data_IF_818326214628
#
_entry.id   IF_818326214628
#
_cell.length_a   1.000
_cell.length_b   1.000
_cell.length_c   1.000
_cell.angle_alpha   90.00
_cell.angle_beta   90.00
_cell.angle_gamma   90.00
#
_symmetry.space_group_name_H-M   'P 1'
#
loop_
_entity.id
_entity.type
_entity.pdbx_description
1 polymer ?
#
# COMPACT_ATOMS: atom_id res chain seq x y z
N UNK A 1 -5.50 3.33 -1.28
CA UNK A 1 -6.27 2.59 -2.04
C UNK A 1 -6.20 2.01 -2.56
N UNK A 2 -7.30 1.09 -3.35
CA UNK A 2 -6.74 0.07 -4.42
C UNK A 2 -7.42 1.08 -5.69
N UNK A 3 -6.20 0.29 -7.13
CA UNK A 3 -6.44 0.87 -7.98
C UNK A 3 -7.53 0.65 -8.98
N UNK A 4 -7.95 1.60 -9.80
CA UNK A 4 -8.91 0.71 -10.45
C UNK A 4 -8.93 -0.61 -11.25
N UNK A 5 -8.11 -0.69 -11.36
CA UNK A 5 -7.36 -2.17 -12.64
C UNK A 5 -7.65 -2.93 -11.27
N UNK A 6 -7.54 -3.20 -10.50
CA UNK A 6 -7.04 -4.03 -8.64
C UNK A 6 -8.86 -4.41 -8.63
N UNK A 7 -9.35 -3.18 -8.25
CA UNK A 7 -11.29 -3.11 -8.05
C UNK A 7 -11.82 -4.07 -8.92
N UNK A 8 -11.53 -3.71 -10.08
CA UNK A 8 -12.08 -4.65 -11.62
C UNK A 8 -11.79 -5.62 -11.63
N UNK A 9 -10.61 -6.23 -11.16
CA UNK A 9 -10.04 -8.08 -10.84
C UNK A 9 -10.65 -8.04 -10.16
N UNK A 10 -10.98 -7.73 -8.19
CA UNK A 10 -11.73 -8.08 -7.65
C UNK A 10 -13.19 -8.38 -7.59
N UNK A 11 -14.21 -7.55 -8.18
CA UNK A 11 -15.48 -7.51 -9.02
C UNK A 11 -15.57 -8.50 -9.98
N UNK A 12 -14.83 -8.99 -10.33
CA UNK A 12 -14.33 -10.30 -11.63
C UNK A 12 -14.61 -11.21 -10.95
N UNK A 13 -14.31 -11.42 -9.57
CA UNK A 13 -14.02 -13.14 -8.87
C UNK A 13 -12.20 -13.02 -8.52
N UNK A 14 -11.62 -12.23 -8.68
CA UNK A 14 -10.26 -12.53 -8.39
C UNK A 14 -10.49 -12.13 -6.60
N UNK A 15 -9.77 -12.95 -6.16
CA UNK A 15 -9.37 -13.32 -4.97
C UNK A 15 -8.60 -12.19 -4.51
N UNK A 16 -9.23 -11.38 -3.10
CA UNK A 16 -8.55 -10.19 -2.70
C UNK A 16 -7.92 -10.66 -1.03
N UNK A 17 -6.97 -9.75 -0.55
CA UNK A 17 -6.58 -9.18 0.93
C UNK A 17 -6.84 -8.64 1.67
N UNK A 18 -7.38 -8.58 3.14
CA UNK A 18 -7.37 -8.06 3.89
C UNK A 18 -6.31 -7.05 4.38
N UNK A 19 -6.08 -5.87 5.33
CA UNK A 19 -5.59 -5.56 6.32
C UNK A 19 -4.54 -6.61 7.31
N UNK A 20 -5.61 -7.02 7.87
CA UNK A 20 -5.04 -8.24 8.67
C UNK A 20 -4.64 -10.09 8.22
N UNK A 21 -4.64 -10.06 7.01
CA UNK A 21 -4.25 -11.47 6.33
C UNK A 21 -5.29 -11.90 5.67
N UNK A 22 -6.46 -11.76 5.93
CA UNK A 22 -7.96 -12.25 5.48
C UNK A 22 -7.96 -12.90 3.84
N UNK A 23 -8.60 -14.10 3.55
CA UNK A 23 -8.59 -13.93 1.93
C UNK A 23 -9.76 -13.49 1.77
N UNK A 24 -10.29 -12.92 0.53
CA UNK A 24 -11.61 -12.54 0.43
C UNK A 24 -12.02 -13.05 -1.20
N UNK A 25 -13.37 -13.05 -1.17
CA UNK A 25 -13.87 -13.34 -2.50
C UNK A 25 -15.28 -12.36 -2.52
N UNK A 26 -15.15 -11.90 -3.79
CA UNK A 26 -16.55 -11.05 -4.66
C UNK A 26 -17.51 -12.21 -4.29
N UNK A 27 -18.83 -12.06 -4.05
CA UNK A 27 -19.84 -13.08 -4.01
C UNK A 27 -21.49 -12.34 -4.22
N UNK A 28 -21.48 -10.60 -4.42
CA UNK A 28 -22.26 -10.32 -5.33
C UNK A 28 -22.61 -8.85 -4.53
N UNK A 29 -23.51 -8.07 -5.16
CA UNK A 29 -23.97 -6.75 -4.08
C UNK A 29 -25.52 -6.68 -3.88
N UNK A 30 -25.64 -5.96 -2.61
CA UNK A 30 -26.70 -5.88 -2.19
C UNK A 30 -27.52 -4.64 -3.24
N UNK A 31 -28.60 -5.01 -3.06
CA UNK A 31 -29.88 -4.09 -3.69
C UNK A 31 -30.29 -3.35 -2.87
N UNK A 32 -30.52 -2.07 -3.35
CA UNK A 32 -30.57 -0.81 -2.93
C UNK A 32 -29.46 0.21 -2.51
N UNK A 33 -30.02 1.28 -1.25
CA UNK A 33 -29.35 2.49 -1.40
C UNK A 33 -28.36 2.63 0.20
N UNK A 34 -27.35 1.07 -0.10
CA UNK A 34 -26.82 1.12 1.28
C UNK A 34 -25.41 1.86 1.03
N UNK A 35 -25.07 1.76 1.97
CA UNK A 35 -23.66 2.29 2.16
C UNK A 35 -22.50 1.37 1.98
N UNK A 36 -22.77 0.15 2.22
CA UNK A 36 -21.86 -1.11 2.39
C UNK A 36 -22.56 -1.90 1.34
N UNK A 37 -22.20 -1.94 -0.18
CA UNK A 37 -23.12 -2.32 -1.55
C UNK A 37 -22.33 -3.70 -1.31
N UNK A 38 -21.43 -4.05 -1.55
CA UNK A 38 -20.52 -5.16 -2.01
C UNK A 38 -20.28 -6.31 -0.97
N UNK A 39 -20.81 -7.22 -1.52
CA UNK A 39 -20.75 -8.25 -0.48
C UNK A 39 -19.52 -9.29 -0.71
N UNK A 40 -18.64 -9.82 0.10
CA UNK A 40 -17.44 -10.72 -0.21
C UNK A 40 -17.43 -11.92 0.61
N UNK A 41 -17.19 -13.17 0.51
CA UNK A 41 -16.80 -14.32 1.46
C UNK A 41 -15.49 -13.94 1.71
N UNK A 42 -15.61 -14.36 3.48
CA UNK A 42 -13.75 -14.79 3.87
C UNK A 42 -13.29 -16.00 3.85
N UNK A 43 -12.52 -16.22 3.98
CA UNK A 43 -11.68 -17.35 3.92
C UNK A 43 -10.67 -17.76 5.57
N UNK A 44 -11.15 -19.13 6.03
CA UNK A 44 -9.91 -19.22 7.45
C UNK A 44 -8.91 -19.70 6.59
N UNK A 45 -7.90 -19.92 7.64
CA UNK A 45 -6.22 -20.15 7.46
C UNK A 45 -6.34 -21.79 6.54
N UNK A 46 -7.31 -22.77 6.56
CA UNK A 46 -7.78 -23.51 5.96
C UNK A 46 -8.20 -23.38 4.60
N UNK A 47 -8.79 -22.34 4.29
CA UNK A 47 -9.54 -21.55 2.92
C UNK A 47 -10.90 -22.56 3.21
N UNK A 48 -11.52 -22.85 4.24
CA UNK A 48 -12.44 -23.16 4.02
C UNK A 48 -13.77 -21.95 4.37
N UNK A 49 -15.06 -21.71 3.92
CA UNK A 49 -15.63 -20.33 4.02
C UNK A 49 -15.91 -19.94 5.43
N UNK A 50 -15.73 -18.99 6.05
CA UNK A 50 -15.85 -18.70 7.65
C UNK A 50 -17.11 -17.92 7.74
N UNK A 51 -17.21 -16.84 6.74
CA UNK A 51 -18.13 -15.65 7.36
C UNK A 51 -18.74 -14.72 5.58
N UNK A 52 -19.25 -13.96 5.78
CA UNK A 52 -20.03 -13.17 4.74
C UNK A 52 -19.51 -11.81 5.13
N UNK A 53 -19.07 -10.85 4.59
CA UNK A 53 -18.78 -8.96 5.12
C UNK A 53 -19.02 -8.31 3.61
N UNK A 54 -19.83 -7.36 4.59
CA UNK A 54 -20.23 -6.67 3.64
C UNK A 54 -18.74 -4.74 3.41
N UNK A 55 -19.24 -4.60 2.15
CA UNK A 55 -17.98 -3.53 2.48
C UNK A 55 -18.14 -2.30 1.16
N UNK A 56 -18.01 -1.13 1.69
CA UNK A 56 -17.93 0.07 0.53
C UNK A 56 -17.76 0.00 -0.86
N UNK A 57 -18.07 0.87 -1.83
CA UNK A 57 -17.42 0.67 -2.99
C UNK A 57 -16.07 1.04 -2.94
N UNK A 58 -15.64 1.60 -2.11
CA UNK A 58 -13.87 1.59 -2.06
C UNK A 58 -13.27 0.69 -1.54
N UNK A 59 -14.44 -0.41 -0.88
CA UNK A 59 -13.99 -1.83 -0.21
C UNK A 59 -12.88 -1.63 0.69
N UNK A 60 -13.60 -0.90 1.55
CA UNK A 60 -13.42 -0.25 2.73
C UNK A 60 -14.57 -1.46 4.08
N UNK A 61 -14.89 -1.41 5.55
CA UNK A 61 -15.56 -2.05 5.93
C UNK A 61 -15.71 -0.86 7.23
N UNK A 62 -14.87 -0.12 7.35
CA UNK A 62 -15.52 1.53 8.52
C UNK A 62 -15.64 2.75 6.77
N UNK A 63 -16.81 3.14 7.65
CA UNK A 63 -16.97 4.67 6.15
C UNK A 63 -15.60 5.74 6.70
N UNK A 64 -15.47 5.98 7.91
CA UNK A 64 -14.83 7.22 8.43
C UNK A 64 -12.96 6.80 9.28
N UNK A 65 -12.66 5.72 8.93
CA UNK A 65 -11.60 4.91 9.28
C UNK A 65 -10.59 3.79 8.65
N UNK A 66 -9.77 3.91 8.76
CA UNK A 66 -9.20 2.64 8.27
C UNK A 66 -9.12 1.45 9.55
N UNK A 67 -9.55 0.18 8.75
CA UNK A 67 -9.94 -1.12 9.77
C UNK A 67 -8.60 -1.93 9.18
N UNK A 68 -8.90 -2.85 10.11
CA UNK A 68 -8.13 -4.29 9.83
C UNK A 68 -8.71 -5.24 8.75
N UNK A 69 -9.80 -4.80 8.52
CA UNK A 69 -10.76 -5.67 7.51
C UNK A 69 -11.06 -4.99 6.07
N UNK A 70 -10.34 -4.53 5.79
CA UNK A 70 -9.87 -3.41 4.57
C UNK A 70 -9.59 -4.22 3.82
N UNK A 71 -9.89 -4.02 2.41
CA UNK A 71 -9.25 -4.82 1.36
C UNK A 71 -8.08 -4.45 0.76
N UNK A 72 -6.86 -4.74 0.83
CA UNK A 72 -5.58 -3.83 0.70
C UNK A 72 -4.99 -4.13 -0.67
N UNK A 73 -5.65 -5.33 -0.94
CA UNK A 73 -4.58 -6.23 -2.40
C UNK A 73 -5.37 -7.48 -3.07
N UNK A 74 -4.92 -7.63 -4.19
CA UNK A 74 -5.69 -9.29 -4.84
C UNK A 74 -4.84 -10.13 -3.97
N UNK A 75 -5.29 -11.18 -3.45
CA UNK A 75 -4.52 -12.38 -3.09
C UNK A 75 -3.72 -12.67 -4.41
N UNK A 76 -3.17 -12.83 -4.62
CA UNK A 76 -1.75 -13.57 -5.23
C UNK A 76 -1.90 -14.88 -5.09
N UNK A 77 -2.03 -15.68 -6.41
CA UNK A 77 -1.73 -17.11 -5.50
C UNK A 77 -0.51 -17.74 -4.88
N UNK A 78 -0.83 -17.98 -3.81
CA UNK A 78 -0.32 -18.48 -2.53
C UNK A 78 1.60 -18.26 -3.19
N UNK A 79 1.86 -17.81 -2.05
CA UNK A 79 3.43 -17.85 -1.74
C UNK A 79 3.89 -19.59 -2.62
N UNK A 80 4.60 -19.60 -3.69
CA UNK A 80 4.75 -20.65 -4.21
C UNK A 80 5.47 -22.04 -3.00
N UNK A 81 5.14 -23.04 -3.40
CA UNK A 81 5.79 -23.87 -2.33
C UNK A 81 6.85 -24.16 -1.96
N UNK A 82 7.53 -24.69 -0.82
CA UNK A 82 8.96 -24.78 -0.73
C UNK A 82 9.58 -25.26 -1.52
N UNK A 83 10.73 -25.15 -2.38
CA UNK A 83 11.24 -26.16 -3.43
C UNK A 83 12.81 -26.09 -3.13
N UNK A 84 13.24 -26.78 -2.14
CA UNK A 84 14.52 -27.12 -2.11
C UNK A 84 15.82 -26.83 -3.63
N UNK A 85 15.54 -27.30 -4.38
CA UNK A 85 16.38 -26.97 -5.16
C UNK A 85 16.92 -25.76 -5.64
N UNK A 86 15.51 -25.18 -5.38
CA UNK A 86 15.70 -23.72 -5.95
C UNK A 86 15.99 -22.86 -4.45
N UNK A 87 15.66 -23.14 -3.63
CA UNK A 87 16.52 -22.39 -2.38
C UNK A 87 18.19 -22.45 -2.35
N UNK A 88 18.44 -23.88 -2.80
CA UNK A 88 19.91 -24.18 -2.40
C UNK A 88 20.53 -23.48 -3.54
N UNK A 89 19.54 -22.93 -4.54
CA UNK A 89 20.31 -21.94 -5.76
C UNK A 89 20.37 -20.79 -5.39
N UNK A 90 19.68 -20.45 -4.70
CA UNK A 90 20.31 -18.85 -3.50
C UNK A 90 18.92 -17.90 -3.91
N UNK A 91 17.68 -18.94 -4.27
CA UNK A 91 16.23 -17.82 -3.99
C UNK A 91 15.87 -17.66 -2.73
N UNK A 92 15.16 -16.64 -2.62
CA UNK A 92 14.75 -16.20 -1.04
C UNK A 92 13.58 -17.05 -0.75
N UNK A 93 13.35 -17.52 0.34
CA UNK A 93 12.57 -17.86 0.89
C UNK A 93 11.85 -17.55 2.09
N UNK A 94 10.34 -17.53 2.08
CA UNK A 94 9.73 -16.59 3.37
C UNK A 94 8.99 -17.73 4.32
N UNK A 95 8.66 -16.97 5.92
CA UNK A 95 7.68 -17.90 6.71
C UNK A 95 6.33 -17.67 6.33
N UNK A 96 6.36 -18.68 6.34
CA UNK A 96 4.42 -18.55 6.00
C UNK A 96 3.50 -17.79 6.71
N UNK A 97 3.72 -17.80 7.96
CA UNK A 97 2.88 -16.64 8.68
C UNK A 97 3.68 -15.34 9.40
N UNK A 98 4.91 -14.95 8.19
CA UNK A 98 5.38 -13.84 8.59
C UNK A 98 5.43 -12.89 7.44
N UNK A 99 5.10 -11.50 7.98
CA UNK A 99 4.85 -10.02 7.19
C UNK A 99 6.07 -9.82 7.38
N UNK A 100 7.35 -10.25 6.27
CA UNK A 100 8.68 -9.88 6.40
C UNK A 100 9.17 -9.52 4.93
N UNK A 101 9.53 -8.08 4.84
CA UNK A 101 9.79 -8.00 3.62
C UNK A 101 10.94 -8.24 2.83
N UNK A 102 11.64 -8.62 3.74
CA UNK A 102 13.05 -8.96 3.12
C UNK A 102 12.75 -10.88 3.17
N UNK A 103 13.35 -11.14 2.13
CA UNK A 103 13.82 -12.86 1.93
C UNK A 103 14.50 -13.61 2.69
N UNK A 104 14.48 -14.36 3.26
CA UNK A 104 15.77 -15.14 4.07
C UNK A 104 16.60 -16.38 3.06
N UNK A 105 17.61 -16.51 3.26
CA UNK A 105 18.02 -17.40 2.25
C UNK A 105 19.13 -18.32 3.03
N UNK A 106 19.18 -19.89 1.96
CA UNK A 106 19.93 -20.94 2.78
C UNK A 106 21.44 -20.46 2.30
N UNK A 107 22.52 -20.55 3.45
CA UNK A 107 23.84 -20.14 2.95
C UNK A 107 24.43 -21.73 3.23
N UNK A 108 23.83 -22.39 3.71
CA UNK A 108 24.83 -23.71 3.98
C UNK A 108 23.97 -25.32 4.52
N UNK A 109 24.89 -26.20 4.69
CA UNK A 109 23.89 -27.46 5.01
C UNK A 109 25.16 -27.83 6.20
N UNK A 110 24.43 -28.51 7.14
CA UNK A 110 25.66 -29.58 8.56
C UNK A 110 25.49 -30.65 8.19
N UNK A 111 26.34 -31.37 7.95
CA UNK A 111 27.02 -32.58 7.24
C UNK A 111 26.59 -33.56 8.96
N UNK A 112 26.51 -33.20 10.14
CA UNK A 112 27.06 -33.39 11.14
C UNK A 112 25.41 -33.57 11.69
N UNK A 113 24.59 -32.85 11.89
CA UNK A 113 23.42 -32.67 12.22
C UNK A 113 22.01 -32.90 10.75
N UNK A 114 22.92 -32.66 9.77
CA UNK A 114 21.50 -32.66 8.62
C UNK A 114 20.67 -31.58 8.92
N UNK A 115 20.96 -30.44 9.01
CA UNK A 115 20.26 -29.25 9.05
C UNK A 115 21.11 -28.10 7.97
N UNK A 116 19.98 -27.31 8.12
CA UNK A 116 20.44 -25.89 7.35
C UNK A 116 20.19 -24.58 7.99
N UNK A 117 21.45 -23.80 7.07
CA UNK A 117 21.93 -22.62 7.58
C UNK A 117 21.20 -21.73 6.82
N UNK A 118 19.76 -20.73 7.19
CA UNK A 118 19.12 -19.36 6.78
C UNK A 118 19.73 -18.37 7.48
N UNK A 119 20.34 -17.68 6.37
CA UNK A 119 20.59 -16.01 6.55
C UNK A 119 19.37 -15.10 7.04
N UNK A 120 19.07 -14.93 8.22
CA UNK A 120 17.17 -14.11 8.07
C UNK A 120 17.76 -12.40 7.76
N UNK A 121 17.08 -11.61 7.77
CA UNK A 121 16.95 -10.11 7.75
C UNK A 121 18.03 -9.34 8.62
N UNK A 122 18.94 -8.60 8.40
CA UNK A 122 19.83 -8.44 9.57
C UNK A 122 21.33 -9.03 10.08
N UNK A 123 21.37 -9.99 8.90
CA UNK A 123 22.81 -10.86 9.24
C UNK A 123 22.64 -12.28 10.51
N UNK A 124 21.72 -12.33 11.25
CA UNK A 124 21.25 -12.97 12.51
C UNK A 124 21.00 -14.44 10.57
N UNK A 125 22.20 -15.98 11.48
CA UNK A 125 22.18 -16.97 11.03
C UNK A 125 21.34 -18.04 12.50
N UNK A 126 20.36 -18.82 11.48
CA UNK A 126 19.54 -20.01 12.28
C UNK A 126 19.68 -21.04 11.67
N UNK A 127 19.28 -22.38 12.36
CA UNK A 127 19.54 -23.94 11.72
C UNK A 127 18.24 -24.45 12.28
N UNK A 128 17.81 -24.71 10.89
CA UNK A 128 16.55 -25.76 11.19
C UNK A 128 16.40 -26.91 9.99
N UNK A 129 15.68 -27.70 10.42
CA UNK A 129 15.27 -28.92 9.56
C UNK A 129 14.59 -28.73 8.34
N UNK A 130 15.26 -29.72 7.72
CA UNK A 130 14.61 -30.07 6.46
C UNK A 130 12.65 -30.34 6.44
N UNK A 131 12.39 -30.81 7.35
CA UNK A 131 10.93 -30.77 7.60
C UNK A 131 10.45 -29.35 7.47
N UNK A 132 11.16 -28.48 9.04
CA UNK A 132 10.68 -27.63 9.14
C UNK A 132 10.43 -26.32 8.09
N UNK A 133 11.40 -26.49 7.46
CA UNK A 133 11.78 -25.12 5.78
C UNK A 133 10.22 -26.07 4.93
N UNK A 134 10.01 -27.17 4.94
CA UNK A 134 8.71 -27.86 3.96
C UNK A 134 7.60 -27.42 4.98
N UNK A 135 7.71 -27.56 5.98
CA UNK A 135 6.15 -26.89 7.12
C UNK A 135 6.00 -25.74 7.03
N UNK A 136 6.97 -24.92 7.29
CA UNK A 136 6.92 -23.34 7.64
C UNK A 136 7.11 -22.20 6.67
N UNK A 137 8.10 -22.69 5.59
CA UNK A 137 8.73 -21.84 4.59
C UNK A 137 8.03 -21.94 3.18
N UNK A 138 7.83 -21.06 2.36
CA UNK A 138 7.52 -21.16 1.39
C UNK A 138 8.61 -20.10 -0.02
N UNK A 139 8.60 -20.14 -0.91
CA UNK A 139 9.38 -19.66 -2.11
C UNK A 139 9.27 -18.06 -1.78
N UNK A 140 10.20 -17.29 -1.63
CA UNK A 140 9.94 -15.51 -1.91
C UNK A 140 9.24 -15.53 -3.32
N UNK A 141 8.70 -14.47 -3.59
CA UNK A 141 8.24 -14.04 -4.84
C UNK A 141 8.24 -12.84 -4.78
N UNK A 142 9.35 -11.64 -5.43
CA UNK A 142 9.97 -10.52 -5.32
C UNK A 142 8.07 -9.96 -5.49
N UNK A 143 7.47 -8.77 -4.71
CA UNK A 143 6.24 -8.35 -4.53
C UNK A 143 5.88 -8.05 -6.15
N UNK A 144 5.12 -7.80 -7.13
CA UNK A 144 5.13 -7.54 -8.40
C UNK A 144 4.90 -5.86 -7.85
N UNK A 145 6.34 -4.92 -8.09
CA UNK A 145 6.82 -3.68 -8.10
C UNK A 145 5.02 -2.91 -8.61
N UNK A 146 4.39 -2.73 -7.67
CA UNK A 146 3.16 -1.70 -8.53
C UNK A 146 3.51 -1.16 -8.82
N UNK A 147 3.23 -0.60 -10.40
CA UNK A 147 4.35 0.66 -10.71
C UNK A 147 2.93 1.75 -10.15
N UNK A 148 3.26 2.35 -8.77
CA UNK A 148 2.89 3.74 -8.31
C UNK A 148 2.86 4.09 -9.75
N UNK A 149 1.94 4.93 -10.10
CA UNK A 149 1.83 5.80 -11.47
C UNK A 149 1.85 7.01 -10.52
N UNK A 150 3.92 7.37 -9.63
CA UNK A 150 3.65 8.37 -9.13
C UNK A 150 3.51 9.61 -10.19
N UNK A 151 2.41 10.56 -9.76
CA UNK A 151 2.38 11.55 -9.97
C UNK A 151 3.58 12.64 -9.67
N UNK A 152 4.27 12.98 -10.45
CA UNK A 152 5.08 14.28 -10.11
C UNK A 152 4.10 15.20 -9.53
N UNK A 153 4.23 15.92 -8.66
CA UNK A 153 3.99 17.06 -7.71
C UNK A 153 3.77 18.08 -8.43
N UNK A 154 2.97 18.82 -8.68
CA UNK A 154 3.23 19.95 -9.51
C UNK A 154 4.31 20.74 -8.53
N UNK A 155 5.20 21.53 -9.62
CA UNK A 155 5.98 22.88 -9.72
C UNK A 155 5.58 23.75 -8.39
N UNK A 156 5.82 24.50 -7.02
CA UNK A 156 5.60 26.07 -6.95
C UNK A 156 5.95 26.60 -7.93
N UNK A 157 5.60 27.74 -7.48
CA UNK A 157 5.27 29.30 -8.62
C UNK A 157 7.16 29.86 -8.10
N UNK A 158 7.44 30.83 -8.93
CA UNK A 158 8.49 31.26 -8.26
C UNK A 158 8.35 32.70 -8.77
N UNK A 159 7.24 33.63 -9.05
CA UNK A 159 6.86 34.44 -9.57
C UNK A 159 5.44 34.66 -9.66
N UNK A 160 4.21 35.58 -9.17
CA UNK A 160 2.89 35.95 -9.76
C UNK A 160 2.26 35.99 -10.45
N UNK A 161 3.39 36.76 -11.90
CA UNK A 161 2.68 37.19 -12.86
C UNK A 161 1.76 37.77 -13.39
N UNK A 162 0.51 37.46 -14.01
CA UNK A 162 -0.83 37.78 -13.85
C UNK A 162 -1.60 37.31 -13.31
N UNK A 163 -1.58 36.25 -12.44
CA UNK A 163 -2.48 35.46 -11.36
C UNK A 163 -3.17 36.25 -10.32
N UNK A 164 -4.56 36.56 -10.71
CA UNK A 164 -5.26 36.74 -9.68
C UNK A 164 -5.32 36.36 -8.49
N UNK A 165 -4.54 34.82 -7.97
CA UNK A 165 -4.48 34.33 -6.58
C UNK A 165 -3.78 33.23 -6.65
N UNK A 166 -2.76 33.14 -5.69
CA UNK A 166 -1.88 32.39 -5.15
C UNK A 166 -2.52 31.09 -4.13
N UNK A 167 -2.00 29.90 -4.68
CA UNK A 167 -2.71 29.03 -3.57
C UNK A 167 -1.35 28.36 -2.26
N UNK A 168 -1.91 28.45 -1.68
CA UNK A 168 -1.21 26.99 -0.60
C UNK A 168 -1.71 25.93 0.03
N UNK A 169 -0.69 25.18 0.77
CA UNK A 169 -1.37 24.10 1.96
C UNK A 169 -1.39 24.86 2.96
N UNK A 170 -2.86 24.96 3.45
CA UNK A 170 -3.32 25.66 4.54
C UNK A 170 -3.46 24.73 5.87
N UNK A 171 -3.43 24.34 6.92
CA UNK A 171 -3.22 23.73 7.50
C UNK A 171 -4.16 23.86 8.90
N UNK A 172 -5.05 23.11 9.46
CA UNK A 172 -6.15 23.05 10.70
C UNK A 172 -5.82 21.86 11.41
N UNK A 173 -6.17 21.35 12.53
CA UNK A 173 -5.59 20.83 13.94
C UNK A 173 -5.78 19.07 12.75
N UNK A 174 -6.95 18.97 12.26
CA UNK A 174 -7.02 17.72 11.53
C UNK A 174 -6.97 17.87 10.11
N UNK A 175 -6.76 18.75 9.01
CA UNK A 175 -6.70 18.74 8.15
C UNK A 175 -6.22 19.27 7.47
N UNK A 176 -5.15 19.29 5.93
CA UNK A 176 -5.26 20.05 5.16
C UNK A 176 -5.70 20.13 3.96
N UNK A 177 -6.15 21.37 3.61
CA UNK A 177 -6.81 22.23 2.29
C UNK A 177 -5.88 23.37 1.73
N UNK A 178 -6.50 23.46 0.56
CA UNK A 178 -6.27 24.24 -0.30
C UNK A 178 -6.48 26.18 0.43
N UNK A 179 -5.52 26.65 0.33
CA UNK A 179 -6.29 27.73 0.92
C UNK A 179 -5.27 29.22 -0.46
N UNK A 180 -5.42 30.03 0.12
CA UNK A 180 -5.08 31.22 -1.62
C UNK A 180 -5.23 32.76 -0.96
N UNK A 181 -4.34 33.93 -1.09
CA UNK A 181 -3.92 34.90 -1.27
C UNK A 181 -4.57 35.19 -2.61
N UNK A 182 -5.25 36.48 -2.64
CA UNK A 182 -5.69 37.19 -3.73
C UNK A 182 -4.27 38.23 -3.97
N UNK A 183 -4.11 38.80 -5.06
CA UNK A 183 -3.54 39.43 -5.72
C UNK A 183 -3.49 40.98 -5.05
N UNK A 184 -4.12 41.02 -4.64
CA UNK A 184 -4.50 42.57 -3.45
C UNK A 184 -3.30 41.94 -2.34
N UNK A 185 -3.29 41.42 -1.92
CA UNK A 185 -1.95 40.49 -0.98
C UNK A 185 -0.92 40.08 -1.45
N UNK A 186 -0.59 39.94 -2.52
CA UNK A 186 0.90 39.89 -3.42
C UNK A 186 1.66 40.85 -2.98
N UNK A 187 1.49 42.19 -2.26
CA UNK A 187 2.64 42.83 -1.59
C UNK A 187 2.56 42.44 -0.09
N UNK A 188 2.01 41.79 0.91
CA UNK A 188 2.05 41.45 1.84
C UNK A 188 3.61 40.62 2.05
N UNK A 189 4.33 40.51 3.08
CA UNK A 189 5.68 39.96 3.60
C UNK A 189 5.52 38.96 4.05
N UNK A 190 4.39 37.93 4.38
CA UNK A 190 4.17 36.69 4.55
C UNK A 190 4.01 36.08 3.35
N UNK A 191 2.83 36.50 2.32
CA UNK A 191 2.77 36.09 1.03
C UNK A 191 3.87 36.24 0.34
N UNK A 192 5.33 37.43 0.39
CA UNK A 192 6.73 37.22 0.11
C UNK A 192 7.89 36.11 -0.15
N UNK A 193 7.51 35.83 1.66
CA UNK A 193 8.14 34.98 2.32
C UNK A 193 7.83 33.71 1.69
N UNK A 194 6.47 33.38 1.41
CA UNK A 194 5.86 31.79 0.90
C UNK A 194 6.42 31.53 -0.15
N UNK A 195 6.29 32.75 -0.99
CA UNK A 195 6.53 32.65 -2.98
C UNK A 195 8.28 32.63 -2.59
N UNK A 196 9.46 32.80 -1.75
CA UNK A 196 10.65 32.81 -2.00
C UNK A 196 10.97 31.03 -1.36
N UNK A 197 10.01 30.69 -0.28
CA UNK A 197 10.41 29.98 -0.01
C UNK A 197 9.79 28.75 -0.36
N UNK A 198 9.41 28.88 -1.76
CA UNK A 198 8.42 27.73 -2.64
C UNK A 198 7.59 26.88 -2.10
N UNK A 199 6.33 27.91 -1.64
CA UNK A 199 5.23 26.85 -0.90
C UNK A 199 3.86 27.91 -1.78
N UNK A 200 4.30 28.22 -2.92
CA UNK A 200 3.11 28.70 -3.14
C UNK A 200 2.57 28.22 -4.97
N UNK A 201 1.18 28.28 -4.96
CA UNK A 201 1.05 27.51 -5.96
C UNK A 201 0.13 27.94 -7.09
N UNK A 202 0.07 27.73 -8.40
CA UNK A 202 -0.73 28.65 -9.88
C UNK A 202 -2.19 28.22 -9.58
N UNK A 203 -2.52 27.01 -9.17
CA UNK A 203 -4.06 26.70 -8.91
C UNK A 203 -4.54 26.04 -7.72
N UNK A 204 -5.79 26.00 -7.75
CA UNK A 204 -6.07 25.23 -6.38
C UNK A 204 -5.90 23.78 -6.46
N UNK A 205 -6.05 23.54 -7.98
CA UNK A 205 -5.79 21.96 -7.74
C UNK A 205 -4.20 21.06 -7.42
N UNK A 206 -3.61 22.52 -8.03
CA UNK A 206 -2.27 22.03 -7.08
C UNK A 206 -1.61 21.97 -5.84
N UNK A 207 -2.28 22.83 -5.28
CA UNK A 207 -2.22 22.69 -3.78
C UNK A 207 -2.92 21.86 -3.18
N UNK A 208 -3.92 21.05 -4.23
CA UNK A 208 -4.78 20.13 -3.33
C UNK A 208 -3.80 18.71 -3.74
N UNK A 209 -3.26 18.65 -4.32
CA UNK A 209 -2.06 17.37 -4.95
C UNK A 209 -1.16 17.37 -3.95
N UNK A 210 -0.51 18.61 -3.55
CA UNK A 210 0.18 18.32 -2.23
C UNK A 210 -1.01 18.47 -1.14
N UNK A 211 -1.72 18.73 -0.72
CA UNK A 211 -2.41 18.57 0.75
C UNK A 211 -2.93 16.85 0.53
N UNK A 212 -3.31 16.31 -0.51
CA UNK A 212 -3.41 14.71 -1.04
C UNK A 212 -1.77 13.98 -0.39
N UNK A 213 -0.64 14.63 -0.93
CA UNK A 213 0.44 13.90 -0.80
C UNK A 213 0.90 13.77 0.57
N UNK A 214 0.86 14.95 1.14
CA UNK A 214 1.16 15.51 2.76
C UNK A 214 0.29 14.95 4.08
N UNK A 215 -0.68 14.40 3.58
CA UNK A 215 -2.13 13.70 4.42
C UNK A 215 -2.34 12.34 4.18
N UNK A 216 -0.94 11.77 2.88
CA UNK A 216 -1.19 10.36 2.75
C UNK A 216 -2.14 9.43 2.02
N UNK A 217 -2.91 10.53 1.08
CA UNK A 217 -3.88 10.13 -0.10
C UNK A 217 -3.23 10.22 -0.79
N UNK A 218 -2.12 10.79 -1.42
CA UNK A 218 -1.29 10.05 -2.53
C UNK A 218 0.28 9.98 -2.54
N UNK A 219 0.09 8.75 -3.01
CA UNK A 219 1.63 8.54 -2.97
C UNK A 219 2.19 9.03 -3.86
N UNK A 220 4.16 9.63 -3.51
CA UNK A 220 4.40 10.94 -4.50
C UNK A 220 6.04 10.38 -4.53
N UNK A 221 6.20 10.34 -5.90
CA UNK A 221 8.15 10.21 -5.34
C UNK A 221 9.06 11.25 -5.71
N UNK A 222 9.42 11.52 -4.23
CA UNK A 222 10.69 12.20 -4.25
C UNK A 222 11.18 12.24 -5.22
N UNK A 223 11.63 13.07 -6.15
CA UNK A 223 12.53 12.72 -7.64
C UNK A 223 13.28 14.35 -6.80
N UNK A 224 15.14 13.80 -6.36
CA UNK A 224 15.78 14.46 -6.49
C UNK A 224 16.08 15.27 -7.81
#
# INVERSE_FOLDING_TARGET
MLTEEIKQKLLNGAYGVTKNGTKVKYIGKLMGNTKYPLVFATYNKNGDYENTICYTKNFTYCLDSEFVHDIVGLWQDKPEPFNLERALTGQGIQYKEGDTDYPSHIVGKSYITDEYYLEISEGECVSITLNDLQKNYVMWKEPEKSQAQYKELPKPITEFGDLEKAWFVGSMPSCLFPAYYSSKNFNDLDVKLRLQNKQLFATEQHAQLWCDALSGKLKVAIVD
#
